data_IF_909925108340
#
_entry.id   IF_909925108340
#
_cell.length_a   1.000
_cell.length_b   1.000
_cell.length_c   1.000
_cell.angle_alpha   90.00
_cell.angle_beta   90.00
_cell.angle_gamma   90.00
#
_symmetry.space_group_name_H-M   'P 1'
#
loop_
_entity.id
_entity.type
_entity.pdbx_description
1 polymer ?
#
# COMPACT_ATOMS: atom_id res chain seq x y z
N UNK A 1 23.31 -19.79 2.26
CA UNK A 1 21.73 -19.41 1.97
C UNK A 1 21.51 -18.41 0.68
N UNK A 2 21.56 -19.34 -0.33
CA UNK A 2 21.59 -18.17 -1.52
C UNK A 2 20.10 -17.60 -1.60
N UNK A 3 19.97 -16.05 -1.50
CA UNK A 3 18.77 -15.79 -1.78
C UNK A 3 18.44 -15.60 -3.28
N UNK A 4 17.59 -16.37 -3.54
CA UNK A 4 17.51 -16.78 -4.92
C UNK A 4 17.16 -14.78 -5.32
N UNK A 5 17.79 -14.40 -6.61
CA UNK A 5 17.12 -13.27 -6.66
C UNK A 5 15.60 -12.71 -6.99
N UNK A 6 14.90 -12.76 -6.73
CA UNK A 6 13.35 -13.12 -7.38
C UNK A 6 13.72 -11.89 -8.74
N UNK A 7 12.62 -12.19 -9.58
CA UNK A 7 12.87 -11.42 -10.90
C UNK A 7 11.72 -10.82 -11.04
N UNK A 8 11.49 -9.32 -11.28
CA UNK A 8 10.32 -9.05 -11.72
C UNK A 8 9.33 -9.35 -12.94
N UNK A 9 8.65 -9.49 -13.21
CA UNK A 9 7.48 -9.70 -14.63
C UNK A 9 7.70 -9.03 -16.08
N UNK A 10 8.63 -7.41 -15.45
CA UNK A 10 8.98 -6.36 -16.00
C UNK A 10 10.56 -6.42 -16.03
N UNK A 11 10.75 -7.74 -15.83
CA UNK A 11 12.21 -7.91 -15.79
C UNK A 11 13.41 -7.35 -14.87
N UNK A 12 14.21 -7.38 -14.78
CA UNK A 12 15.43 -7.52 -13.61
C UNK A 12 15.10 -7.96 -11.70
N UNK A 13 16.00 -7.08 -11.34
CA UNK A 13 15.31 -7.43 -9.51
C UNK A 13 14.56 -6.75 -9.35
N UNK A 14 13.53 -7.67 -8.39
CA UNK A 14 12.70 -7.05 -7.46
C UNK A 14 12.27 -7.08 -6.16
N UNK A 15 11.32 -6.22 -5.47
CA UNK A 15 11.33 -6.27 -3.97
C UNK A 15 12.07 -5.40 -3.39
N UNK A 16 13.20 -5.34 -3.79
CA UNK A 16 14.86 -4.24 -3.13
C UNK A 16 14.64 -3.64 -3.91
N UNK A 17 15.25 -2.59 -3.67
CA UNK A 17 16.29 -1.43 -4.13
C UNK A 17 17.28 -1.76 -5.58
N UNK A 18 17.10 -0.85 -6.40
CA UNK A 18 17.16 0.61 -6.49
C UNK A 18 16.05 0.96 -6.67
N UNK A 19 15.03 0.19 -7.46
CA UNK A 19 13.69 0.50 -8.59
C UNK A 19 12.85 0.15 -7.48
N UNK A 20 12.77 -0.71 -6.14
CA UNK A 20 11.83 -1.66 -6.26
C UNK A 20 10.30 -1.94 -6.68
N UNK A 21 11.02 -3.04 -8.34
CA UNK A 21 9.59 -3.16 -9.20
C UNK A 21 9.66 -4.14 -8.20
N UNK A 22 8.01 -4.52 -8.56
CA UNK A 22 7.08 -6.30 -7.69
C UNK A 22 7.77 -7.05 -8.39
N UNK A 23 7.13 -8.07 -7.41
CA UNK A 23 7.66 -9.44 -8.09
C UNK A 23 6.75 -10.32 -8.64
N UNK A 24 5.70 -9.73 -8.10
CA UNK A 24 4.07 -10.60 -8.64
C UNK A 24 3.59 -9.56 -9.76
N UNK A 25 2.82 -10.04 -10.99
CA UNK A 25 2.09 -9.18 -11.53
C UNK A 25 0.71 -9.21 -10.93
N UNK A 26 0.40 -7.54 -11.44
CA UNK A 26 -0.69 -6.89 -10.84
C UNK A 26 -1.95 -7.57 -10.72
N UNK A 27 -2.50 -8.22 -11.33
CA UNK A 27 -3.40 -9.04 -11.71
C UNK A 27 -3.57 -10.29 -10.84
N UNK A 28 -2.39 -10.77 -10.19
CA UNK A 28 -2.05 -11.69 -8.66
C UNK A 28 -2.11 -10.67 -7.55
N UNK A 29 -1.48 -9.58 -7.62
CA UNK A 29 -1.25 -8.31 -6.40
C UNK A 29 -2.52 -7.90 -5.97
N UNK A 30 -3.40 -7.61 -7.17
CA UNK A 30 -4.80 -7.40 -7.24
C UNK A 30 -6.03 -8.35 -6.51
N UNK A 31 -6.25 -9.65 -7.00
CA UNK A 31 -6.42 -11.09 -6.27
C UNK A 31 -5.89 -11.18 -4.86
N UNK A 32 -4.85 -11.25 -4.38
CA UNK A 32 -4.36 -11.19 -3.21
C UNK A 32 -5.32 -10.07 -2.17
N UNK A 33 -5.02 -8.88 -2.77
CA UNK A 33 -5.01 -7.67 -2.19
C UNK A 33 -6.82 -7.57 -2.23
N UNK A 34 -7.76 -8.24 -2.89
CA UNK A 34 -9.09 -7.81 -2.67
C UNK A 34 -9.49 -8.97 -1.78
N UNK A 35 -9.38 -10.42 -2.27
CA UNK A 35 -9.21 -11.27 -0.65
C UNK A 35 -9.17 -11.05 0.69
N UNK A 36 -7.74 -10.49 0.68
CA UNK A 36 -7.64 -10.05 2.43
C UNK A 36 -8.54 -9.10 2.86
N UNK A 37 -9.35 -8.29 1.46
CA UNK A 37 -9.79 -7.27 2.06
C UNK A 37 -11.31 -7.76 2.37
N UNK A 38 -11.75 -8.71 1.59
CA UNK A 38 -13.09 -9.75 1.85
C UNK A 38 -13.27 -10.27 2.89
N UNK A 39 -12.02 -11.11 3.78
CA UNK A 39 -12.21 -11.65 4.61
C UNK A 39 -11.64 -10.50 6.37
N UNK A 40 -11.32 -9.45 5.89
CA UNK A 40 -11.05 -8.26 6.93
C UNK A 40 -12.54 -7.79 7.02
N UNK A 41 -13.72 -7.95 6.42
CA UNK A 41 -14.72 -7.45 6.17
C UNK A 41 -14.65 -5.81 6.27
N UNK A 42 -14.08 -5.22 5.11
CA UNK A 42 -14.03 -3.59 5.07
C UNK A 42 -15.03 -2.70 4.52
N UNK A 43 -16.12 -3.45 4.22
CA UNK A 43 -17.48 -2.90 3.63
C UNK A 43 -16.74 -2.51 1.87
N UNK A 44 -17.98 -0.74 1.86
CA UNK A 44 -17.81 -0.21 0.49
C UNK A 44 -16.30 0.17 0.52
N UNK A 45 -15.16 0.10 1.57
CA UNK A 45 -13.86 0.62 1.40
C UNK A 45 -13.16 -0.88 0.29
N UNK A 46 -14.00 -2.05 0.07
CA UNK A 46 -13.31 -3.43 -0.69
C UNK A 46 -12.88 -2.67 -2.25
N UNK A 47 -13.61 -1.62 -2.47
CA UNK A 47 -13.67 -0.68 -4.12
C UNK A 47 -12.10 -0.26 -4.01
N UNK A 48 -11.64 -0.16 -3.43
CA UNK A 48 -9.96 0.49 -3.48
C UNK A 48 -8.88 -0.48 -3.21
N UNK A 49 -9.77 -1.95 -3.05
CA UNK A 49 -8.65 -2.77 -3.00
C UNK A 49 -7.72 -2.97 -4.16
N UNK A 50 -7.46 -2.25 -5.02
CA UNK A 50 -6.25 -2.79 -6.09
C UNK A 50 -5.09 -1.95 -6.05
N UNK A 51 -4.21 -2.47 -6.28
CA UNK A 51 -2.88 -1.59 -6.89
C UNK A 51 -2.75 -0.41 -7.77
N UNK A 52 -3.81 -0.54 -8.69
CA UNK A 52 -3.74 0.77 -9.79
C UNK A 52 -5.11 1.53 -9.67
N UNK A 53 -5.89 1.62 -7.96
CA UNK A 53 -6.40 2.45 -7.62
C UNK A 53 -5.77 3.98 -7.65
N UNK A 54 -6.84 4.73 -8.33
CA UNK A 54 -6.08 6.35 -8.72
C UNK A 54 -6.69 7.18 -7.30
N UNK A 55 -5.90 7.88 -7.34
CA UNK A 55 -6.09 9.18 -6.29
C UNK A 55 -7.59 9.69 -5.84
N UNK A 56 -8.19 9.94 -7.57
CA UNK A 56 -9.38 10.23 -7.75
C UNK A 56 -10.55 9.67 -7.16
N UNK A 57 -10.52 8.28 -7.63
CA UNK A 57 -11.41 7.18 -7.08
C UNK A 57 -10.92 7.24 -5.26
N UNK A 58 -9.80 7.26 -4.81
CA UNK A 58 -9.18 7.52 -3.42
C UNK A 58 -10.36 8.62 -2.62
N UNK A 59 -10.33 9.27 -3.40
CA UNK A 59 -10.65 10.69 -2.82
C UNK A 59 -12.06 10.96 -3.09
N UNK A 60 -12.85 10.57 -3.96
CA UNK A 60 -14.01 10.28 -4.06
C UNK A 60 -14.64 9.53 -2.92
N UNK A 61 -14.30 8.78 -2.90
CA UNK A 61 -14.46 7.13 -1.72
C UNK A 61 -14.52 8.01 -0.13
N UNK A 62 -13.14 8.63 0.09
CA UNK A 62 -13.34 9.27 1.57
C UNK A 62 -14.84 10.56 1.26
N UNK A 63 -14.44 11.50 0.34
CA UNK A 63 -15.43 12.60 0.33
C UNK A 63 -16.55 12.51 0.30
N UNK A 64 -17.15 11.44 0.04
CA UNK A 64 -18.48 11.10 0.02
C UNK A 64 -19.20 10.21 0.88
N UNK A 65 -18.22 9.41 1.91
CA UNK A 65 -18.48 9.06 3.24
C UNK A 65 -18.78 7.64 2.85
N UNK A 66 -18.54 7.38 1.50
CA UNK A 66 -17.92 5.58 0.83
C UNK A 66 -16.88 4.74 1.71
N UNK A 67 -16.38 5.41 1.89
CA UNK A 67 -15.12 4.82 2.88
C UNK A 67 -14.79 5.57 4.08
N UNK A 68 -14.51 5.27 5.07
CA UNK A 68 -14.29 6.04 6.64
C UNK A 68 -13.10 5.46 6.99
N UNK A 69 -12.36 6.69 7.49
CA UNK A 69 -10.88 7.19 7.87
C UNK A 69 -10.24 4.99 8.78
N UNK A 70 -11.65 4.74 9.61
CA UNK A 70 -11.14 3.82 10.70
C UNK A 70 -11.32 2.54 9.92
N UNK A 71 -11.08 2.43 8.25
CA UNK A 71 -10.71 1.44 7.71
C UNK A 71 -9.37 1.43 6.84
N UNK A 72 -8.88 2.32 6.89
CA UNK A 72 -7.48 2.89 6.34
C UNK A 72 -6.51 1.80 7.33
N UNK A 73 -6.80 1.38 8.06
CA UNK A 73 -5.62 -0.05 9.15
C UNK A 73 -5.21 -0.79 8.33
N UNK A 74 -7.05 -1.75 8.42
CA UNK A 74 -7.70 -2.62 7.98
C UNK A 74 -6.95 -3.02 5.80
N UNK A 75 -7.02 -1.53 5.50
CA UNK A 75 -6.62 -1.52 4.04
C UNK A 75 -5.50 -1.74 3.68
N UNK A 76 -4.39 -0.96 4.66
CA UNK A 76 -2.91 -0.56 4.86
C UNK A 76 -2.50 -2.18 4.60
N UNK A 77 -3.12 -2.90 5.86
CA UNK A 77 -2.57 -4.46 6.24
C UNK A 77 -2.66 -5.24 4.99
N UNK A 78 -3.88 -5.43 4.53
CA UNK A 78 -3.93 -6.14 3.36
C UNK A 78 -3.76 -5.39 2.23
N UNK A 79 -2.79 -4.48 1.69
CA UNK A 79 -1.77 -3.77 0.64
C UNK A 79 -0.75 -4.31 0.89
N UNK A 80 0.22 -4.26 2.31
CA UNK A 80 1.09 -4.37 2.47
C UNK A 80 1.44 -6.01 2.75
N UNK A 81 0.60 -6.73 3.23
CA UNK A 81 0.41 -8.22 3.64
C UNK A 81 1.21 -8.06 5.32
N UNK A 82 1.03 -6.65 6.00
CA UNK A 82 1.40 -6.92 7.24
C UNK A 82 3.22 -6.40 7.34
N UNK A 83 3.15 -6.13 5.88
CA UNK A 83 4.59 -5.88 5.81
C UNK A 83 5.78 -4.52 6.21
N UNK A 84 6.39 -4.25 6.75
CA UNK A 84 7.10 -2.73 6.48
C UNK A 84 8.00 -2.22 5.48
N UNK A 85 7.23 -1.47 4.95
CA UNK A 85 8.00 -0.79 3.48
C UNK A 85 8.37 0.36 3.74
N UNK A 86 8.62 0.64 4.30
CA UNK A 86 9.62 2.74 5.31
C UNK A 86 10.55 2.17 4.56
N UNK A 87 11.34 1.73 4.28
CA UNK A 87 12.86 1.89 3.52
C UNK A 87 12.82 2.19 2.24
N UNK A 88 11.63 1.62 1.18
CA UNK A 88 11.02 1.82 0.21
C UNK A 88 10.11 3.15 0.18
N UNK A 89 9.19 3.32 0.75
CA UNK A 89 8.60 4.51 1.20
C UNK A 89 9.89 5.90 1.30
N UNK A 90 10.55 5.56 2.57
CA UNK A 90 11.18 6.92 2.35
C UNK A 90 12.20 7.15 1.04
N UNK A 91 12.64 6.03 -0.09
CA UNK A 91 13.72 6.12 -0.78
C UNK A 91 12.41 6.39 -2.19
N UNK A 92 11.13 6.04 -2.31
CA UNK A 92 9.93 6.92 -3.64
C UNK A 92 9.90 8.63 -2.77
N UNK A 93 10.52 8.74 -1.80
CA UNK A 93 9.88 10.19 -1.35
C UNK A 93 8.71 10.60 -0.62
N UNK A 94 7.91 9.40 0.04
CA UNK A 94 6.56 9.41 0.16
C UNK A 94 6.58 10.50 1.69
N UNK A 95 7.86 10.69 2.49
CA UNK A 95 7.66 11.67 3.80
C UNK A 95 8.59 12.66 3.62
N UNK A 96 9.19 12.74 2.30
CA UNK A 96 9.47 13.74 1.88
C UNK A 96 8.15 14.94 1.37
N UNK A 97 7.60 14.23 0.88
CA UNK A 97 6.42 14.79 -0.27
C UNK A 97 5.02 14.83 0.71
N UNK A 98 4.82 13.87 1.65
CA UNK A 98 3.68 13.70 2.59
C UNK A 98 3.83 14.07 4.16
N UNK A 99 4.93 14.57 4.46
CA UNK A 99 5.63 14.62 5.67
C UNK A 99 5.77 13.11 6.30
N UNK A 100 6.55 13.91 7.53
CA UNK A 100 6.70 12.51 8.46
C UNK A 100 5.41 11.49 9.10
N UNK A 101 4.15 12.08 9.12
CA UNK A 101 3.08 11.08 9.42
C UNK A 101 2.85 9.98 8.37
N UNK A 102 3.06 10.11 7.14
CA UNK A 102 2.96 9.55 6.39
C UNK A 102 3.94 8.08 6.39
N UNK A 103 4.59 7.96 7.45
CA UNK A 103 5.13 6.42 7.78
C UNK A 103 4.32 5.47 8.10
N UNK A 104 3.19 6.00 9.31
CA UNK A 104 2.25 5.34 9.27
C UNK A 104 1.15 4.21 8.31
N UNK A 105 1.51 5.07 7.61
CA UNK A 105 0.76 4.26 5.99
C UNK A 105 1.79 3.60 5.33
N UNK A 106 3.46 2.92 5.59
CA UNK A 106 4.15 2.52 4.97
C UNK A 106 4.96 1.22 5.91
N UNK A 107 4.52 1.82 7.34
CA UNK A 107 4.81 0.12 7.85
C UNK A 107 3.49 -0.06 8.71
N UNK A 108 2.73 -0.96 8.28
CA UNK A 108 1.56 -1.99 8.92
C UNK A 108 1.90 -2.84 9.69
N UNK A 109 3.27 -3.36 9.68
CA UNK A 109 3.47 -4.47 10.27
C UNK A 109 4.00 -3.99 12.33
N UNK A 110 3.88 -2.86 12.24
CA UNK A 110 4.33 -2.28 13.66
C UNK A 110 3.67 -1.22 14.38
N UNK A 111 2.77 -0.51 13.69
CA UNK A 111 2.07 -0.06 14.43
C UNK A 111 0.58 0.43 13.79
N UNK A 112 -0.40 -0.27 15.29
CA UNK A 112 -1.49 0.46 15.50
C UNK A 112 -1.74 1.59 15.88
N UNK A 113 -0.76 2.49 15.02
CA UNK A 113 -1.22 4.20 15.33
C UNK A 113 -2.58 4.10 14.84
N UNK A 114 -2.89 5.23 15.30
CA UNK A 114 -4.52 5.24 15.28
C UNK A 114 -4.23 6.54 14.51
N UNK A 115 -4.42 5.89 12.77
CA UNK A 115 -4.65 6.67 11.67
C UNK A 115 -5.73 7.70 11.93
N UNK A 116 -5.62 8.67 12.00
CA UNK A 116 -6.93 9.90 12.15
C UNK A 116 -7.32 10.73 11.01
N UNK A 117 -8.28 11.29 10.66
CA UNK A 117 -8.92 12.09 9.52
C UNK A 117 -7.53 13.34 8.82
N UNK A 118 -6.54 13.62 9.75
CA UNK A 118 -5.40 14.14 9.43
C UNK A 118 -4.35 13.53 8.66
N UNK A 119 -4.37 12.58 8.53
CA UNK A 119 -3.47 11.58 8.43
C UNK A 119 -3.61 11.42 6.76
N UNK A 120 -4.88 11.92 6.51
CA UNK A 120 -5.95 11.51 4.85
C UNK A 120 -4.83 12.10 3.49
N UNK A 121 -4.40 13.02 4.62
CA UNK A 121 -3.19 13.76 3.55
C UNK A 121 -2.06 13.15 3.16
N UNK A 122 -1.92 12.06 3.14
CA UNK A 122 -1.43 11.19 3.11
C UNK A 122 -1.62 10.42 1.79
N UNK A 123 -2.76 10.40 1.26
CA UNK A 123 -3.18 9.83 0.05
C UNK A 123 -2.82 10.14 -1.19
N UNK A 124 -2.13 11.83 -0.70
CA UNK A 124 -1.18 12.10 -1.80
C UNK A 124 -0.56 11.79 -2.62
N UNK A 125 0.53 10.46 -1.77
CA UNK A 125 1.35 9.73 -2.15
C UNK A 125 1.14 8.46 -2.40
N UNK A 126 -0.55 8.25 -2.69
CA UNK A 126 -0.79 6.74 -2.66
C UNK A 126 0.24 6.45 -3.99
N UNK A 127 -0.11 6.83 -5.18
CA UNK A 127 0.69 5.71 -6.00
C UNK A 127 1.95 4.71 -5.65
N UNK A 128 2.93 6.20 -4.85
CA UNK A 128 4.02 5.63 -4.41
C UNK A 128 3.81 4.63 -3.25
N UNK A 129 2.88 4.75 -2.10
CA UNK A 129 2.90 3.57 -1.09
C UNK A 129 2.32 2.30 -1.55
N UNK A 130 1.54 3.02 -2.64
CA UNK A 130 0.71 0.89 -3.73
C UNK A 130 2.14 0.54 -4.39
N UNK A 131 2.50 1.57 -4.63
CA UNK A 131 4.10 0.66 -5.42
C UNK A 131 4.86 0.07 -4.52
N UNK A 132 5.09 0.86 -3.32
CA UNK A 132 6.08 -0.20 -2.10
C UNK A 132 5.35 -1.18 -1.53
N UNK A 133 3.77 -1.09 -0.87
CA UNK A 133 3.25 -2.37 -0.83
C UNK A 133 3.31 -3.50 -1.91
N UNK A 134 3.11 -2.98 -3.16
CA UNK A 134 2.93 -4.21 -3.76
C UNK A 134 4.73 -4.93 -3.96
N UNK A 135 5.49 -4.19 -4.27
CA UNK A 135 6.89 -4.45 -3.98
C UNK A 135 7.03 -5.36 -2.75
N UNK A 136 6.51 -5.20 -1.87
CA UNK A 136 6.85 -5.99 -0.70
C UNK A 136 6.31 -7.53 -0.87
N UNK A 137 5.15 -7.49 -1.99
CA UNK A 137 4.56 -8.78 -1.87
C UNK A 137 5.64 -9.44 -2.45
N UNK A 138 6.57 -10.55 -1.86
CA UNK A 138 7.69 -11.76 -2.18
C UNK A 138 6.81 -13.18 -2.37
#
# INVERSE_FOLDING_TARGET
MFTQSSRSPQGGACGGPPDYKPCIPLSKANEIFHECCENLNIGTCIRLCHYDVTLNMAKHMFDNGICTVEMIPKYLYCASQGKDNMQCCSKMGVFTGGGERCRKFCDSAGNKDTITTKDVSCASQLSKILNCHWSGLE
#
